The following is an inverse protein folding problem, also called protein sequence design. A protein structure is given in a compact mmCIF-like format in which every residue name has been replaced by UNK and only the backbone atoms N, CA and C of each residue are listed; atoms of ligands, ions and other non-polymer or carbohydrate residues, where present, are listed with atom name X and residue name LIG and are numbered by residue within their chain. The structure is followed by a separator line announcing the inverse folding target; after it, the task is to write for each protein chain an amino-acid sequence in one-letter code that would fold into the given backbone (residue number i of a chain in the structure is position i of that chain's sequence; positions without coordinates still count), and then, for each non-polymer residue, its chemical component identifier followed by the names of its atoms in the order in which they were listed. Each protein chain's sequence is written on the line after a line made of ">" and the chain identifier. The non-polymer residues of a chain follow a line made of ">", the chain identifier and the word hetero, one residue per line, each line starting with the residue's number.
data_IF_247859969942
#
_entry.id   IF_247859969942
#
_cell.length_a   1.000
_cell.length_b   1.000
_cell.length_c   1.000
_cell.angle_alpha   90.00
_cell.angle_beta   90.00
_cell.angle_gamma   90.00
#
_symmetry.space_group_name_H-M   'P 1'
#
loop_
_entity.id
_entity.type
_entity.pdbx_description
1 polymer ?
#
# COMPACT_ATOMS: atom_id res chain seq x y z
N UNK A 1 12.20 13.94 10.19
CA UNK A 1 12.53 15.41 10.59
C UNK A 1 13.21 15.89 12.11
N UNK A 2 12.17 15.76 13.08
CA UNK A 2 12.88 16.35 14.66
C UNK A 2 13.92 15.67 15.24
N UNK A 3 13.37 14.10 15.14
CA UNK A 3 13.97 12.85 15.91
C UNK A 3 15.69 13.18 15.29
N UNK A 4 15.80 12.97 13.97
CA UNK A 4 16.95 13.14 13.29
C UNK A 4 17.66 14.64 12.83
N UNK A 5 16.72 15.99 12.94
CA UNK A 5 17.92 17.15 12.08
C UNK A 5 17.24 17.07 10.78
N UNK A 6 17.08 15.63 10.22
CA UNK A 6 17.01 16.08 8.53
C UNK A 6 15.84 16.63 8.31
N UNK A 7 16.02 17.54 6.60
CA UNK A 7 14.69 17.86 6.13
C UNK A 7 13.69 16.88 6.01
N UNK A 8 12.27 17.62 5.23
CA UNK A 8 11.31 16.67 5.17
C UNK A 8 11.92 15.83 3.53
N UNK A 9 12.21 16.26 2.41
CA UNK A 9 12.76 15.67 1.55
C UNK A 9 13.90 14.18 1.84
N UNK A 10 14.80 14.52 2.65
CA UNK A 10 15.37 13.25 2.87
C UNK A 10 14.51 12.39 4.28
N UNK A 11 13.73 12.90 4.37
CA UNK A 11 12.46 12.10 5.25
C UNK A 11 11.88 11.11 4.36
N UNK A 12 11.30 12.08 3.34
CA UNK A 12 10.07 10.82 2.48
C UNK A 12 10.98 10.26 1.37
N UNK A 13 12.31 10.62 1.47
CA UNK A 13 13.40 9.36 0.75
C UNK A 13 13.25 8.40 1.32
N UNK A 14 13.52 8.28 2.76
CA UNK A 14 14.36 7.15 3.75
C UNK A 14 12.60 6.38 3.79
N UNK A 15 11.78 7.00 3.78
CA UNK A 15 10.42 5.96 3.73
C UNK A 15 9.79 5.70 2.75
N UNK A 16 10.20 5.93 1.60
CA UNK A 16 9.64 5.37 0.24
C UNK A 16 10.71 4.40 0.64
N UNK A 17 12.35 4.22 0.46
CA UNK A 17 13.05 3.03 1.11
C UNK A 17 12.80 1.96 1.49
N UNK A 18 12.01 2.39 2.70
CA UNK A 18 11.97 1.65 3.71
C UNK A 18 10.28 0.46 3.39
N UNK A 19 9.57 1.59 2.92
CA UNK A 19 8.18 0.99 1.78
C UNK A 19 8.79 -0.41 1.09
N UNK A 20 10.12 -0.08 0.36
CA UNK A 20 10.48 -0.91 -0.80
C UNK A 20 11.28 -2.21 -0.18
N UNK A 21 11.77 -1.96 1.31
CA UNK A 21 12.41 -3.22 2.12
C UNK A 21 11.04 -3.75 2.57
N UNK A 22 10.45 -3.11 3.25
CA UNK A 22 8.76 -3.83 3.86
C UNK A 22 8.26 -4.33 2.88
N UNK A 23 7.72 -4.08 1.59
CA UNK A 23 7.57 -5.08 0.40
C UNK A 23 8.20 -6.70 -0.15
N UNK A 24 10.19 -6.30 -0.09
CA UNK A 24 10.71 -7.48 0.21
C UNK A 24 10.47 -8.39 1.30
N UNK A 25 10.68 -8.25 2.48
CA UNK A 25 10.19 -8.34 3.61
C UNK A 25 8.56 -9.41 3.76
N UNK A 26 8.06 -8.72 3.21
CA UNK A 26 6.35 -9.50 2.75
C UNK A 26 6.37 -10.28 2.44
N UNK A 27 7.43 -10.46 1.04
CA UNK A 27 7.22 -11.29 -0.21
C UNK A 27 8.24 -12.60 0.80
N UNK A 28 9.25 -12.21 1.06
CA UNK A 28 10.33 -13.63 1.95
C UNK A 28 9.64 -14.04 3.10
N UNK A 29 9.00 -13.50 3.63
CA UNK A 29 8.03 -14.21 4.75
C UNK A 29 6.69 -14.74 4.10
N UNK A 30 6.46 -14.56 2.87
CA UNK A 30 5.20 -15.58 2.46
C UNK A 30 5.86 -16.48 1.53
N UNK A 31 7.16 -16.73 1.43
CA UNK A 31 7.74 -18.11 1.14
C UNK A 31 8.32 -18.62 2.46
N UNK A 32 7.92 -18.65 3.33
CA UNK A 32 8.20 -18.88 4.63
C UNK A 32 7.38 -20.13 5.25
N UNK A 33 7.45 -21.11 5.85
CA UNK A 33 6.24 -21.81 7.15
C UNK A 33 5.82 -20.74 7.60
N UNK A 34 4.74 -20.21 7.63
CA UNK A 34 4.06 -20.24 8.84
C UNK A 34 2.77 -20.41 9.60
N UNK A 35 2.38 -19.91 10.65
CA UNK A 35 1.33 -21.07 11.55
C UNK A 35 0.27 -20.02 11.14
N UNK A 36 0.17 -18.57 10.35
CA UNK A 36 -1.51 -17.92 9.97
C UNK A 36 -1.83 -18.71 8.79
N UNK A 37 -3.32 -18.86 8.65
CA UNK A 37 -3.82 -19.76 8.23
C UNK A 37 -3.72 -18.32 6.78
N UNK A 38 -3.46 -18.90 5.26
CA UNK A 38 -2.98 -17.93 4.08
C UNK A 38 -3.79 -17.08 4.00
N UNK A 39 -5.33 -17.40 4.17
CA UNK A 39 -6.76 -16.27 3.86
C UNK A 39 -6.31 -14.98 4.66
N UNK A 40 -6.46 -15.22 5.97
CA UNK A 40 -5.79 -14.43 7.12
C UNK A 40 -4.13 -13.55 6.29
N UNK A 41 -3.36 -14.02 5.92
CA UNK A 41 -2.16 -13.47 5.45
C UNK A 41 -2.53 -12.79 4.57
N UNK A 42 -3.38 -13.19 2.93
CA UNK A 42 -3.86 -12.60 1.79
C UNK A 42 -4.62 -11.42 2.13
N UNK A 43 -5.40 -11.29 3.57
CA UNK A 43 -5.85 -9.75 3.69
C UNK A 43 -5.09 -8.67 4.33
N UNK A 44 -4.00 -9.43 4.88
CA UNK A 44 -3.21 -8.10 5.12
C UNK A 44 -2.57 -7.42 4.18
N UNK A 45 -1.62 -8.48 3.57
CA UNK A 45 -1.56 -8.13 2.00
C UNK A 45 -2.62 -7.34 1.28
N UNK A 46 -3.35 -7.91 1.12
CA UNK A 46 -4.43 -7.20 0.28
C UNK A 46 -4.27 -5.71 0.58
N UNK A 47 -4.64 -5.47 2.36
CA UNK A 47 -4.85 -4.01 2.76
C UNK A 47 -3.69 -3.48 2.59
N UNK A 48 -2.41 -3.88 2.69
CA UNK A 48 -1.30 -3.07 2.17
C UNK A 48 -1.25 -2.39 0.77
N UNK A 49 -1.40 -3.12 -0.53
CA UNK A 49 -1.95 -3.16 -1.27
C UNK A 49 -2.82 -1.74 -2.22
N UNK A 50 -4.05 -2.05 -1.08
CA UNK A 50 -4.89 -0.57 -1.44
C UNK A 50 -4.64 0.94 -0.64
N UNK A 51 -3.74 0.86 0.64
CA UNK A 51 -3.11 1.92 1.37
C UNK A 51 -1.85 1.95 0.10
N UNK A 52 -1.54 1.44 -0.51
CA UNK A 52 -0.41 2.02 -1.37
C UNK A 52 -0.94 2.47 -2.45
N UNK A 53 -2.49 1.81 -2.99
CA UNK A 53 -2.72 2.61 -4.45
C UNK A 53 -3.40 3.67 -3.92
N UNK A 54 -4.28 3.80 -2.84
CA UNK A 54 -5.12 5.17 -2.47
C UNK A 54 -4.08 6.24 -1.87
N UNK A 55 -2.64 6.40 -1.75
CA UNK A 55 -1.58 6.95 -1.08
C UNK A 55 -1.00 7.76 -2.17
N UNK A 56 -0.68 6.81 -3.45
CA UNK A 56 0.45 6.75 -4.78
C UNK A 56 0.66 7.96 -4.96
N UNK A 57 -0.40 8.98 -4.88
CA UNK A 57 -0.56 10.26 -5.85
C UNK A 57 -1.54 11.81 -4.54
N UNK A 58 -1.29 11.07 -3.20
CA UNK A 58 -1.80 11.79 -2.33
C UNK A 58 -2.99 11.43 -1.72
N UNK A 59 -3.75 11.79 -0.88
CA UNK A 59 -4.81 11.58 -0.44
C UNK A 59 -5.93 10.97 -1.41
N UNK A 60 -6.47 9.99 -1.83
CA UNK A 60 -7.24 9.84 -2.66
C UNK A 60 -8.27 8.85 -1.84
N UNK A 61 -8.43 8.67 -0.88
CA UNK A 61 -9.17 7.98 0.29
C UNK A 61 -10.23 9.07 0.81
N UNK A 62 -9.65 10.54 0.77
CA UNK A 62 -10.57 11.28 1.75
C UNK A 62 -11.05 12.31 0.65
N UNK A 63 -9.61 12.70 -0.35
CA UNK A 63 -10.11 13.11 -1.58
C UNK A 63 -9.72 12.81 -2.62
N UNK A 64 -11.44 11.92 -2.72
CA UNK A 64 -11.01 11.36 -4.24
C UNK A 64 -11.23 11.52 -5.55
N UNK A 65 -10.26 11.81 -5.99
CA UNK A 65 -9.46 11.69 -7.51
C UNK A 65 -10.35 10.77 -8.12
N UNK A 66 -10.25 11.19 -9.86
CA UNK A 66 -10.83 11.22 -10.84
C UNK A 66 -10.43 9.08 -10.74
N UNK A 67 -8.91 9.01 -10.77
CA UNK A 67 -8.31 7.58 -10.52
C UNK A 67 -9.17 6.00 -9.51
N UNK A 68 -9.41 7.18 -8.02
CA UNK A 68 -9.92 5.97 -7.30
C UNK A 68 -11.39 6.02 -7.71
N UNK A 69 -12.16 7.37 -8.05
CA UNK A 69 -13.35 6.66 -8.76
C UNK A 69 -13.65 5.90 -10.06
N UNK A 70 -13.20 5.82 -10.77
CA UNK A 70 -13.04 4.80 -12.21
C UNK A 70 -12.67 3.64 -11.64
N UNK A 71 -11.93 3.83 -10.55
CA UNK A 71 -11.34 1.98 -10.60
C UNK A 71 -12.39 1.42 -9.72
N UNK A 72 -12.82 2.06 -8.06
CA UNK A 72 -14.84 1.77 -7.87
C UNK A 72 -15.62 1.38 -8.89
N UNK A 73 -15.75 1.82 -9.96
CA UNK A 73 -16.21 1.90 -10.96
C UNK A 73 -16.22 0.90 -11.65
N UNK A 74 -15.28 0.18 -12.02
CA UNK A 74 -14.83 -0.48 -12.72
C UNK A 74 -15.11 -1.87 -12.23
N UNK A 75 -14.85 -1.58 -10.67
CA UNK A 75 -15.22 -2.58 -9.88
C UNK A 75 -16.17 -3.25 -9.32
N UNK A 76 -17.22 -2.44 -8.84
CA UNK A 76 -17.93 -2.91 -8.04
C UNK A 76 -19.12 -2.67 -8.57
N UNK A 77 -19.55 -1.34 -9.68
CA UNK A 77 -20.59 -0.93 -10.01
C UNK A 77 -20.47 -1.57 -11.51
N UNK A 78 -19.68 -1.27 -12.35
CA UNK A 78 -19.64 -1.51 -14.13
C UNK A 78 -19.66 -2.79 -14.07
N UNK A 79 -20.06 -3.71 -15.01
CA UNK A 79 -20.35 -5.45 -15.73
C UNK A 79 -19.24 -5.51 -16.45
N UNK A 80 -18.87 -6.79 -16.20
CA UNK A 80 -17.60 -7.09 -16.52
C UNK A 80 -18.47 -7.57 -18.54
N UNK A 81 -18.06 -6.51 -19.68
CA UNK A 81 -18.45 -7.30 -20.88
C UNK A 81 -18.83 -8.50 -21.49
#
# INVERSE_FOLDING_TARGET
>A
MKQYGVSEEEACDEMNRRVVIAWKEINEEFLKPTEAASPILVRALNLARVIDLLYKNGDNYTQVGKVTKDSVAVLLIDPIP
#
